data_IF_752313565657
#
_entry.id   IF_752313565657
#
_cell.length_a   1.000
_cell.length_b   1.000
_cell.length_c   1.000
_cell.angle_alpha   90.00
_cell.angle_beta   90.00
_cell.angle_gamma   90.00
#
_symmetry.space_group_name_H-M   'P 1'
#
loop_
_entity.id
_entity.type
_entity.pdbx_description
1 polymer ?
#
# COMPACT_ATOMS: atom_id res chain seq x y z
N UNK A 1 -16.32 15.71 9.95
CA UNK A 1 -15.39 15.58 9.60
C UNK A 1 -13.98 14.06 10.05
N UNK A 2 -13.64 13.21 9.45
CA UNK A 2 -13.05 12.27 10.03
C UNK A 2 -11.56 12.68 10.60
N UNK A 3 -10.73 12.84 11.63
CA UNK A 3 -9.72 12.71 11.90
C UNK A 3 -8.96 11.73 11.21
N UNK A 4 -7.98 12.30 10.54
CA UNK A 4 -6.51 11.49 10.32
C UNK A 4 -7.19 10.76 8.51
N UNK A 5 -8.48 11.56 7.96
CA UNK A 5 -8.58 10.45 7.11
C UNK A 5 -7.75 11.12 5.60
N UNK A 6 -6.66 11.06 6.07
CA UNK A 6 -5.89 11.10 4.66
C UNK A 6 -4.76 9.19 4.11
N UNK A 7 -6.06 8.62 4.54
CA UNK A 7 -5.80 7.26 4.64
C UNK A 7 -6.05 6.63 2.58
N UNK A 8 -5.68 5.40 2.98
CA UNK A 8 -5.47 5.34 1.23
C UNK A 8 -6.76 4.04 1.03
N UNK A 9 -7.70 4.46 0.29
CA UNK A 9 -9.16 3.40 0.70
C UNK A 9 -9.13 3.20 -0.94
N UNK A 10 -9.51 1.85 -1.00
CA UNK A 10 -10.01 1.24 -2.06
C UNK A 10 -11.51 0.32 -2.10
N UNK A 11 -12.20 0.78 -3.22
CA UNK A 11 -13.61 -0.52 -3.01
C UNK A 11 -13.78 -1.18 -4.68
N UNK A 12 -13.99 -2.50 -4.06
CA UNK A 12 -14.41 -3.40 -5.25
C UNK A 12 -15.04 -4.22 -4.75
N UNK A 13 -15.94 -4.53 -6.00
CA UNK A 13 -16.65 -5.90 -6.06
C UNK A 13 -16.11 -7.20 -5.51
N UNK A 14 -17.43 -7.39 -4.63
CA UNK A 14 -16.91 -9.18 -4.37
C UNK A 14 -17.68 -10.30 -5.02
N UNK A 15 -17.17 -10.57 -5.72
CA UNK A 15 -18.27 -11.65 -6.05
C UNK A 15 -18.71 -12.90 -5.44
N UNK A 16 -17.93 -13.35 -4.30
CA UNK A 16 -18.44 -14.11 -3.25
C UNK A 16 -19.69 -13.30 -2.37
N UNK A 17 -19.37 -12.50 -1.95
CA UNK A 17 -19.92 -11.55 -0.92
C UNK A 17 -21.26 -11.01 -1.56
N UNK A 18 -21.04 -10.83 -2.76
CA UNK A 18 -22.00 -9.97 -3.87
C UNK A 18 -22.37 -8.59 -3.16
N UNK A 19 -20.87 -7.87 -2.95
CA UNK A 19 -21.22 -6.38 -2.22
C UNK A 19 -19.85 -5.97 -2.44
N UNK A 20 -20.20 -4.47 -2.50
CA UNK A 20 -19.31 -4.06 -2.83
C UNK A 20 -18.12 -4.09 -1.29
N UNK A 21 -16.72 -4.06 -1.16
CA UNK A 21 -16.03 -4.26 -0.33
C UNK A 21 -15.14 -2.72 -0.19
N UNK A 22 -14.74 -2.00 0.92
CA UNK A 22 -14.02 -1.14 1.30
C UNK A 22 -12.74 -1.58 1.95
N UNK A 23 -11.93 -1.08 1.45
CA UNK A 23 -10.39 -1.18 2.28
C UNK A 23 -9.65 -0.50 2.44
N UNK A 24 -8.86 -0.65 3.57
CA UNK A 24 -7.47 0.93 3.56
C UNK A 24 -6.16 0.32 3.96
N UNK A 25 -4.97 0.63 3.10
CA UNK A 25 -4.13 -0.07 2.73
C UNK A 25 -3.13 -0.26 3.94
N UNK A 26 -3.28 0.93 4.93
CA UNK A 26 -2.71 1.17 5.89
C UNK A 26 -3.03 0.45 7.24
N UNK A 27 -4.28 -0.27 6.63
CA UNK A 27 -4.76 -1.07 7.69
C UNK A 27 -5.88 -2.20 7.05
N UNK A 28 -4.77 -3.05 7.03
CA UNK A 28 -4.97 -4.52 6.09
C UNK A 28 -6.04 -5.26 7.04
N UNK A 29 -6.38 -5.16 7.97
CA UNK A 29 -7.13 -6.30 8.61
C UNK A 29 -8.48 -5.82 8.48
N UNK A 30 -8.77 -4.44 8.45
CA UNK A 30 -10.04 -3.80 8.15
C UNK A 30 -10.69 -3.98 7.01
N UNK A 31 -11.86 -4.30 6.77
CA UNK A 31 -12.75 -3.94 5.61
C UNK A 31 -14.06 -3.46 5.71
N UNK A 32 -15.09 -3.40 5.32
CA UNK A 32 -16.51 -3.10 4.97
C UNK A 32 -17.28 -3.21 3.53
N UNK A 33 -18.23 -4.18 4.06
CA UNK A 33 -19.33 -4.64 3.14
C UNK A 33 -20.54 -4.10 2.87
N UNK A 34 -21.05 -3.24 1.77
CA UNK A 34 -21.87 -2.59 1.55
C UNK A 34 -22.44 -2.51 -0.28
N UNK A 35 -23.76 -2.38 0.19
CA UNK A 35 -24.52 -2.48 -1.32
C UNK A 35 -24.63 -1.87 -1.93
N UNK A 36 -23.47 -0.34 -2.13
CA UNK A 36 -23.36 0.22 -2.88
C UNK A 36 -21.88 0.96 -2.93
N UNK A 37 -21.12 1.23 -3.75
CA UNK A 37 -19.34 1.33 -3.74
C UNK A 37 -19.66 2.59 -2.87
N UNK A 38 -20.48 3.71 -2.51
CA UNK A 38 -20.35 4.83 -1.17
C UNK A 38 -20.23 4.81 -0.26
N UNK A 39 -21.61 3.45 -0.01
CA UNK A 39 -21.61 2.73 1.35
C UNK A 39 -20.39 2.45 1.54
N UNK A 40 -19.95 1.49 0.70
CA UNK A 40 -18.48 0.64 1.21
C UNK A 40 -17.34 1.49 1.48
N UNK A 41 -17.17 2.99 0.92
CA UNK A 41 -16.24 4.40 1.41
C UNK A 41 -16.73 4.91 2.40
N UNK A 42 -17.83 4.81 2.66
CA UNK A 42 -18.14 5.75 4.02
C UNK A 42 -18.17 4.66 5.41
N UNK A 43 -19.07 3.35 4.93
CA UNK A 43 -18.35 2.33 5.96
C UNK A 43 -16.79 2.10 6.39
N UNK A 44 -15.91 2.01 5.60
CA UNK A 44 -14.39 1.65 5.59
C UNK A 44 -13.67 2.87 6.47
N UNK A 45 -14.18 4.19 6.14
CA UNK A 45 -13.65 5.09 6.37
C UNK A 45 -13.82 5.49 8.15
N UNK A 46 -15.22 5.07 8.30
CA UNK A 46 -15.85 4.92 9.93
C UNK A 46 -15.17 3.94 10.65
N UNK A 47 -14.99 2.66 9.91
CA UNK A 47 -14.07 2.01 10.69
C UNK A 47 -12.66 1.93 11.62
N UNK A 48 -11.89 2.66 9.93
CA UNK A 48 -10.52 3.53 10.36
C UNK A 48 -10.73 4.15 11.23
N UNK A 49 -11.64 4.99 11.29
CA UNK A 49 -11.90 6.29 12.60
C UNK A 49 -12.11 5.51 13.60
N UNK A 50 -12.70 5.14 13.63
CA UNK A 50 -12.77 4.47 15.17
C UNK A 50 -11.80 3.43 15.56
N UNK A 51 -10.91 2.59 14.76
CA UNK A 51 -10.04 1.84 15.43
C UNK A 51 -8.72 2.28 15.50
N UNK A 52 -8.63 4.04 14.95
CA UNK A 52 -7.29 4.85 15.41
C UNK A 52 -7.55 5.32 16.47
N UNK A 53 -8.77 6.16 16.49
CA UNK A 53 -9.47 6.51 17.99
C UNK A 53 -9.14 5.84 19.08
N UNK A 54 -9.65 4.41 18.73
CA UNK A 54 -9.32 3.55 19.82
C UNK A 54 -7.66 2.78 20.10
N UNK A 55 -7.04 3.26 19.26
CA UNK A 55 -5.79 3.34 19.46
C UNK A 55 -5.03 3.94 19.66
N UNK A 56 -5.34 4.97 19.38
CA UNK A 56 -4.57 6.40 20.45
C UNK A 56 -5.18 6.41 21.62
N UNK A 57 -6.22 5.99 22.07
CA UNK A 57 -7.12 5.83 23.54
C UNK A 57 -6.12 5.10 23.95
N UNK A 58 -5.72 3.77 24.01
CA UNK A 58 -4.75 2.94 24.66
C UNK A 58 -3.41 3.02 23.43
N UNK A 59 -2.46 4.17 23.90
CA UNK A 59 -1.33 5.03 23.61
C UNK A 59 -0.90 4.01 22.49
N UNK A 60 -1.44 3.60 21.68
CA UNK A 60 -0.96 2.58 20.82
C UNK A 60 -0.49 3.69 19.22
N UNK A 61 0.84 3.36 18.36
CA UNK A 61 1.04 4.60 17.76
C UNK A 61 0.01 3.59 16.46
N UNK A 62 -0.49 4.86 16.03
CA UNK A 62 -1.23 4.70 14.59
C UNK A 62 -0.49 4.45 13.52
N UNK A 63 -0.99 3.73 12.44
CA UNK A 63 0.02 3.76 11.13
C UNK A 63 -0.08 5.34 10.40
N UNK A 64 0.95 5.68 9.98
CA UNK A 64 1.08 6.63 8.94
C UNK A 64 0.50 6.99 8.09
N UNK A 65 -0.30 7.53 7.18
CA UNK A 65 -1.16 8.00 5.69
C UNK A 65 0.16 7.53 4.80
N UNK A 66 -0.11 6.68 3.95
CA UNK A 66 1.35 6.50 2.76
C UNK A 66 1.29 7.83 2.24
N UNK A 67 0.19 8.83 1.71
CA UNK A 67 0.58 9.94 1.26
C UNK A 67 0.83 10.99 1.67
N UNK A 68 1.04 10.76 3.20
CA UNK A 68 2.12 11.72 3.74
C UNK A 68 3.70 11.44 4.14
N UNK A 69 3.44 10.22 3.83
CA UNK A 69 4.84 9.39 3.82
C UNK A 69 6.01 10.09 3.02
N UNK A 70 7.19 10.28 3.67
CA UNK A 70 8.41 10.80 2.72
C UNK A 70 9.18 9.52 2.07
N UNK A 71 9.41 10.05 0.88
CA UNK A 71 10.01 8.69 -0.34
C UNK A 71 11.13 9.23 -0.27
N UNK A 72 12.39 8.35 -0.03
CA UNK A 72 13.71 8.91 -0.60
C UNK A 72 14.22 8.22 -1.93
N UNK A 73 13.50 7.79 -2.64
CA UNK A 73 13.95 6.74 -3.97
C UNK A 73 14.99 5.89 -3.03
N UNK A 74 15.22 5.33 -2.26
CA UNK A 74 16.46 4.18 -1.47
C UNK A 74 15.42 3.27 -1.16
N UNK A 75 15.74 2.10 -1.36
CA UNK A 75 15.25 0.98 -1.03
C UNK A 75 15.73 -0.44 -1.28
N UNK A 76 15.76 -1.37 -0.39
CA UNK A 76 17.12 -2.45 -0.70
C UNK A 76 15.93 -3.50 -1.13
N UNK A 77 16.42 -4.19 -2.12
CA UNK A 77 15.32 -5.42 -2.68
C UNK A 77 16.50 -6.64 -2.51
N UNK A 78 15.93 -8.05 -1.73
CA UNK A 78 16.33 -8.66 -1.96
C UNK A 78 15.90 -9.81 -2.81
N UNK A 79 16.78 -9.96 -3.84
CA UNK A 79 16.59 -11.50 -5.01
C UNK A 79 17.10 -12.85 -4.77
N UNK A 80 16.66 -13.69 -5.55
CA UNK A 80 17.74 -14.82 -5.33
C UNK A 80 18.98 -14.72 -6.25
N UNK A 81 20.19 -15.16 -5.70
CA UNK A 81 21.39 -15.27 -6.25
C UNK A 81 21.97 -15.23 -7.98
N UNK A 82 21.28 -16.17 -8.63
CA UNK A 82 21.30 -16.36 -10.04
C UNK A 82 20.61 -15.21 -10.39
N UNK A 83 19.45 -14.64 -9.68
CA UNK A 83 18.44 -13.27 -10.77
C UNK A 83 19.29 -12.17 -10.74
N UNK A 84 20.36 -12.28 -9.26
CA UNK A 84 21.43 -10.98 -8.73
C UNK A 84 22.22 -11.14 -9.97
N UNK A 85 22.77 -12.07 -10.65
CA UNK A 85 23.91 -12.45 -11.46
C UNK A 85 23.44 -11.68 -12.86
N UNK A 86 22.37 -12.41 -13.37
CA UNK A 86 21.93 -12.24 -14.51
C UNK A 86 21.72 -11.04 -14.52
N UNK A 87 21.36 -9.89 -14.09
CA UNK A 87 21.68 -8.35 -13.75
C UNK A 87 22.57 -7.69 -13.98
N UNK A 88 23.44 -8.12 -13.25
CA UNK A 88 24.86 -7.81 -13.43
C UNK A 88 25.32 -8.03 -14.32
N UNK A 89 25.48 -9.28 -15.15
CA UNK A 89 26.12 -9.42 -16.34
C UNK A 89 25.23 -8.33 -17.67
N UNK A 90 24.16 -8.56 -17.35
CA UNK A 90 23.47 -7.54 -18.23
C UNK A 90 24.28 -5.91 -18.71
N UNK A 91 24.03 -5.66 -17.06
CA UNK A 91 24.55 -4.33 -16.72
C UNK A 91 26.14 -3.97 -17.22
N UNK A 92 26.53 -5.13 -16.79
CA UNK A 92 28.13 -4.92 -17.47
C UNK A 92 27.82 -4.69 -19.54
N UNK A 93 27.58 -5.67 -19.65
CA UNK A 93 27.11 -6.00 -21.24
C UNK A 93 27.10 -4.59 -21.93
N UNK A 94 25.75 -4.04 -21.27
CA UNK A 94 25.22 -2.72 -21.73
C UNK A 94 26.05 -1.41 -21.20
N UNK A 95 26.85 -1.82 -20.29
CA UNK A 95 27.98 -0.63 -20.35
C UNK A 95 27.42 0.18 -18.93
N UNK A 96 26.42 0.07 -17.89
CA UNK A 96 25.74 0.77 -17.36
C UNK A 96 25.96 0.20 -15.93
N UNK A 97 25.84 1.05 -15.06
CA UNK A 97 25.51 0.28 -13.50
C UNK A 97 24.48 -0.49 -13.20
N UNK A 98 24.77 -1.50 -12.33
CA UNK A 98 23.31 -2.51 -11.86
C UNK A 98 22.44 -1.77 -11.27
N UNK A 99 22.61 -0.28 -10.75
CA UNK A 99 21.21 0.43 -9.92
C UNK A 99 20.75 1.27 -11.39
N UNK A 100 21.46 1.67 -12.79
CA UNK A 100 20.84 2.17 -13.45
C UNK A 100 19.75 1.11 -14.47
N UNK A 101 20.23 -0.13 -14.20
CA UNK A 101 19.89 -0.91 -15.50
C UNK A 101 18.76 -1.61 -14.48
N UNK A 102 18.32 -1.37 -13.01
CA UNK A 102 17.55 -1.90 -12.41
C UNK A 102 16.43 -0.63 -12.19
N UNK A 103 16.63 0.59 -11.95
CA UNK A 103 15.94 1.43 -12.37
C UNK A 103 14.85 1.73 -13.94
N UNK A 104 15.26 1.24 -15.05
CA UNK A 104 15.17 0.80 -15.95
C UNK A 104 14.17 0.22 -16.11
N UNK A 105 14.17 -1.47 -15.46
CA UNK A 105 13.49 -2.39 -15.48
C UNK A 105 12.55 -2.05 -14.78
N UNK A 106 12.44 -1.45 -13.81
CA UNK A 106 11.56 -0.73 -12.81
C UNK A 106 10.64 0.04 -13.25
N UNK A 107 10.74 1.11 -14.34
CA UNK A 107 10.26 1.89 -15.00
C UNK A 107 9.26 1.12 -15.70
N UNK A 108 9.59 0.32 -16.61
CA UNK A 108 8.61 -0.35 -17.05
C UNK A 108 6.92 -0.28 -17.02
#
# INVERSE_FOLDING_TARGET
MLKNDRYTYRVTWSEEDEEYVGLCVEYPSLSWLAPTPQEALEGIRQVVADVAEDMEANEETVPEPLALRHYSGKFTVRIPPDLHRRLALEAAEAGVSLNRLASAKLSQ
#
